data_IF_353788630954
#
_entry.id   IF_353788630954
#
_cell.length_a   1.000
_cell.length_b   1.000
_cell.length_c   1.000
_cell.angle_alpha   90.00
_cell.angle_beta   90.00
_cell.angle_gamma   90.00
#
_symmetry.space_group_name_H-M   'P 1'
#
loop_
_entity.id
_entity.type
_entity.pdbx_description
1 polymer ?
#
# COMPACT_ATOMS: atom_id res chain seq x y z
N UNK A 1 6.00 0.25 -23.53
CA UNK A 1 5.48 -1.74 -23.20
C UNK A 1 6.49 -1.35 -22.05
N UNK A 2 5.69 -1.90 -20.92
CA UNK A 2 5.83 -2.70 -19.92
C UNK A 2 5.02 -4.25 -20.29
N UNK A 3 5.85 -5.26 -20.53
CA UNK A 3 5.84 -6.31 -20.15
C UNK A 3 4.42 -6.65 -19.03
N UNK A 4 3.61 -7.19 -19.96
CA UNK A 4 2.06 -7.46 -19.27
C UNK A 4 2.20 -8.83 -18.79
N UNK A 5 2.72 -9.33 -17.27
CA UNK A 5 2.08 -10.63 -17.53
C UNK A 5 1.48 -11.80 -17.81
N UNK A 6 1.75 -12.43 -18.79
CA UNK A 6 1.40 -13.41 -20.24
C UNK A 6 0.42 -14.56 -19.02
N UNK A 7 -0.53 -13.94 -18.20
CA UNK A 7 -1.11 -15.25 -16.86
C UNK A 7 -2.59 -14.98 -17.61
N UNK A 8 -3.24 -16.17 -18.11
CA UNK A 8 -4.53 -16.06 -18.01
C UNK A 8 -4.74 -17.02 -16.86
N UNK A 9 -3.78 -17.27 -16.09
CA UNK A 9 -3.86 -17.78 -14.51
C UNK A 9 -4.72 -16.91 -13.73
N UNK A 10 -4.26 -15.61 -13.85
CA UNK A 10 -4.86 -14.38 -13.09
C UNK A 10 -6.21 -14.06 -13.26
N UNK A 11 -7.00 -14.33 -13.82
CA UNK A 11 -8.65 -14.33 -14.02
C UNK A 11 -8.93 -15.60 -13.52
N UNK A 12 -8.61 -16.83 -13.79
CA UNK A 12 -9.11 -17.94 -12.89
C UNK A 12 -8.88 -17.72 -11.44
N UNK A 13 -7.31 -17.07 -10.73
CA UNK A 13 -7.54 -16.77 -9.61
C UNK A 13 -8.28 -15.61 -8.99
N UNK A 14 -8.52 -14.49 -9.64
CA UNK A 14 -9.83 -13.90 -9.39
C UNK A 14 -10.94 -14.03 -9.37
N UNK A 15 -11.31 -15.16 -10.44
CA UNK A 15 -12.67 -15.91 -10.54
C UNK A 15 -12.65 -16.50 -8.88
N UNK A 16 -12.35 -17.76 -8.88
CA UNK A 16 -11.89 -18.19 -7.61
C UNK A 16 -11.86 -17.46 -5.80
N UNK A 17 -11.07 -16.59 -5.96
CA UNK A 17 -10.72 -15.60 -4.42
C UNK A 17 -11.71 -15.00 -4.44
N UNK A 18 -12.72 -14.44 -5.54
CA UNK A 18 -13.91 -13.33 -5.86
C UNK A 18 -15.48 -15.37 -5.03
N UNK A 19 -15.06 -16.06 -5.33
CA UNK A 19 -16.26 -17.21 -4.96
C UNK A 19 -16.13 -17.55 -3.69
N UNK A 20 -14.58 -17.38 -3.22
CA UNK A 20 -14.27 -17.18 -1.75
C UNK A 20 -15.01 -16.16 -0.83
N UNK A 21 -15.07 -15.06 -1.07
CA UNK A 21 -15.32 -13.71 -0.95
C UNK A 21 -16.86 -14.10 -0.78
N UNK A 22 -17.41 -14.05 -1.40
CA UNK A 22 -18.58 -14.20 -1.63
C UNK A 22 -19.63 -15.51 -0.96
N UNK A 23 -18.90 -16.58 -0.97
CA UNK A 23 -19.29 -17.82 0.08
C UNK A 23 -18.56 -17.58 1.51
N UNK A 24 -17.88 -16.18 1.37
CA UNK A 24 -17.74 -16.21 3.06
C UNK A 24 -16.93 -17.35 3.39
N UNK A 25 -16.08 -17.78 2.99
CA UNK A 25 -15.08 -19.03 3.53
C UNK A 25 -13.33 -18.39 3.67
N UNK A 26 -12.31 -19.17 3.73
CA UNK A 26 -11.39 -19.07 3.95
C UNK A 26 -10.59 -19.66 2.88
N UNK A 27 -9.22 -19.28 2.41
CA UNK A 27 -8.61 -19.73 1.54
C UNK A 27 -7.32 -19.95 1.67
N UNK A 28 -6.94 -21.54 1.25
CA UNK A 28 -5.42 -21.61 1.69
C UNK A 28 -4.78 -21.37 0.15
N UNK A 29 -3.37 -20.08 0.38
CA UNK A 29 -2.91 -19.67 -0.77
C UNK A 29 -1.43 -19.83 -1.02
N UNK A 30 -0.62 -20.68 -1.81
CA UNK A 30 0.71 -20.46 -2.14
C UNK A 30 1.12 -19.48 -2.15
N UNK A 31 1.89 -18.46 -1.71
CA UNK A 31 2.39 -17.20 -1.93
C UNK A 31 4.05 -17.16 -1.96
N UNK A 32 4.52 -16.62 -3.93
CA UNK A 32 6.15 -16.87 -3.98
C UNK A 32 6.33 -15.58 -3.54
N UNK A 33 7.07 -15.73 -2.84
CA UNK A 33 8.34 -14.56 -2.54
C UNK A 33 9.38 -14.72 -3.04
N UNK A 34 10.01 -13.61 -3.89
CA UNK A 34 11.56 -13.29 -4.35
C UNK A 34 12.20 -13.16 -3.10
N UNK A 35 13.49 -14.03 -3.01
CA UNK A 35 14.71 -13.40 -2.36
C UNK A 35 15.90 -12.99 -2.76
N UNK A 36 17.29 -12.42 -2.33
CA UNK A 36 18.36 -12.84 -2.61
C UNK A 36 19.12 -13.58 -1.91
N UNK A 37 19.64 -14.46 -2.29
CA UNK A 37 21.05 -15.35 -2.12
C UNK A 37 21.46 -14.53 -1.85
N UNK A 38 22.66 -15.08 -0.81
CA UNK A 38 23.98 -14.86 -0.19
C UNK A 38 24.62 -15.21 -1.49
N UNK A 39 24.75 -15.45 -2.52
CA UNK A 39 25.68 -15.38 -3.79
C UNK A 39 25.07 -14.61 -4.87
N UNK A 40 24.04 -13.47 -4.35
CA UNK A 40 23.71 -12.38 -4.78
C UNK A 40 22.32 -12.94 -6.21
N UNK A 41 21.95 -13.81 -6.08
CA UNK A 41 21.60 -14.64 -7.59
C UNK A 41 19.71 -14.53 -6.36
N UNK A 42 18.57 -13.76 -7.73
CA UNK A 42 17.14 -14.33 -7.12
C UNK A 42 17.13 -16.15 -6.95
N UNK A 43 16.05 -16.15 -6.03
CA UNK A 43 15.50 -17.06 -5.44
C UNK A 43 14.14 -16.76 -4.97
N UNK A 44 13.52 -17.85 -5.32
CA UNK A 44 11.90 -17.39 -5.23
C UNK A 44 11.68 -18.67 -3.29
N UNK A 45 11.10 -18.58 -2.92
CA UNK A 45 10.36 -19.34 -1.54
C UNK A 45 9.04 -19.41 -1.36
N UNK A 46 8.41 -20.10 -1.48
CA UNK A 46 6.87 -20.72 -1.17
C UNK A 46 6.58 -20.48 -0.09
N UNK A 47 5.45 -19.75 0.03
CA UNK A 47 4.66 -19.87 1.79
C UNK A 47 3.21 -20.47 1.29
N UNK A 48 2.80 -20.65 2.04
CA UNK A 48 1.24 -21.54 2.04
C UNK A 48 1.07 -20.36 3.63
N UNK A 49 -0.34 -19.67 3.45
CA UNK A 49 -1.47 -19.38 4.05
C UNK A 49 -2.84 -19.68 3.86
N UNK A 50 -3.58 -20.05 5.25
CA UNK A 50 -5.10 -19.80 5.31
C UNK A 50 -5.39 -18.74 5.65
N UNK A 51 -6.33 -18.13 4.98
CA UNK A 51 -6.83 -16.54 5.29
C UNK A 51 -8.21 -16.17 5.12
N UNK A 52 -8.55 -14.99 5.59
CA UNK A 52 -9.85 -14.71 5.49
C UNK A 52 -9.68 -13.34 4.28
N UNK A 53 -10.53 -14.12 3.14
CA UNK A 53 -10.70 -13.11 1.98
C UNK A 53 -11.65 -12.13 2.18
N UNK A 54 -11.10 -10.81 1.95
CA UNK A 54 -12.21 -9.56 1.99
C UNK A 54 -12.61 -8.69 0.76
N UNK A 55 -11.50 -8.46 0.14
CA UNK A 55 -12.05 -7.91 -1.30
C UNK A 55 -10.76 -7.93 -2.77
N UNK A 56 -11.16 -7.88 -3.60
CA UNK A 56 -10.14 -7.84 -4.87
C UNK A 56 -9.90 -6.33 -4.99
N UNK A 57 -8.52 -5.50 -4.87
CA UNK A 57 -8.58 -4.29 -5.14
C UNK A 57 -7.70 -4.08 -6.36
N UNK A 58 -7.43 -3.73 -7.56
CA UNK A 58 -6.73 -2.74 -8.28
C UNK A 58 -6.20 -1.30 -8.54
N UNK A 59 -4.82 -1.60 -7.99
CA UNK A 59 -3.92 -0.84 -8.03
C UNK A 59 -2.37 -0.83 -7.89
N UNK A 60 -1.96 0.57 -8.43
CA UNK A 60 -0.23 0.19 -8.99
C UNK A 60 -0.47 -0.99 -10.36
N UNK A 61 -1.22 -1.03 -11.08
CA UNK A 61 -0.92 -2.06 -12.11
C UNK A 61 -1.36 -3.43 -11.49
N UNK A 62 -1.38 -3.48 -10.65
CA UNK A 62 -1.80 -5.01 -10.02
C UNK A 62 -3.32 -5.28 -9.17
N UNK A 63 -3.58 -6.68 -9.45
CA UNK A 63 -4.70 -7.37 -8.22
C UNK A 63 -3.99 -7.47 -7.04
N UNK A 64 -5.16 -6.99 -6.32
CA UNK A 64 -4.87 -7.48 -4.45
C UNK A 64 -5.82 -7.89 -4.02
N UNK A 65 -5.30 -9.36 -3.35
CA UNK A 65 -6.21 -9.71 -2.28
C UNK A 65 -5.92 -9.09 -0.75
N UNK A 66 -7.21 -8.70 -0.35
CA UNK A 66 -7.21 -7.94 0.63
C UNK A 66 -8.13 -8.99 1.39
N UNK A 67 -7.44 -9.40 2.61
CA UNK A 67 -7.48 -10.97 3.91
C UNK A 67 -6.59 -10.55 5.17
N UNK A 68 -7.01 -11.31 6.30
CA UNK A 68 -6.58 -11.26 7.36
C UNK A 68 -6.21 -12.92 7.71
N UNK A 69 -4.75 -13.08 7.74
CA UNK A 69 -4.33 -14.46 8.67
C UNK A 69 -4.78 -14.23 10.21
N UNK A 70 -5.59 -15.20 10.63
CA UNK A 70 -5.64 -15.14 11.90
C UNK A 70 -4.83 -15.16 12.94
N UNK A 71 -3.23 -15.32 12.67
CA UNK A 71 -2.29 -14.84 13.61
C UNK A 71 -2.16 -13.83 13.86
N UNK A 72 -2.56 -12.52 13.12
CA UNK A 72 -2.55 -11.01 13.76
C UNK A 72 -4.05 -10.10 13.48
N UNK A 73 -4.27 -9.60 14.21
CA UNK A 73 -5.29 -8.69 14.26
C UNK A 73 -5.35 -7.28 13.13
N UNK A 74 -4.91 -7.66 11.95
CA UNK A 74 -4.72 -6.64 10.94
C UNK A 74 -4.80 -7.20 9.20
N UNK A 75 -5.15 -6.39 8.52
CA UNK A 75 -5.12 -6.91 7.18
C UNK A 75 -3.67 -7.01 6.87
N UNK A 76 -3.91 -7.67 5.74
CA UNK A 76 -3.15 -8.16 4.85
C UNK A 76 -2.67 -8.19 3.36
N UNK A 77 -2.20 -7.78 2.47
CA UNK A 77 -2.54 -7.55 1.11
C UNK A 77 -1.56 -8.67 0.34
N UNK A 78 -1.79 -9.37 -0.42
CA UNK A 78 -1.50 -10.38 -1.67
C UNK A 78 -1.92 -10.10 -2.68
N UNK A 79 -0.67 -9.80 -3.37
CA UNK A 79 -0.60 -9.85 -4.98
C UNK A 79 -0.82 -11.25 -5.50
N UNK A 80 -2.13 -11.00 -6.23
CA UNK A 80 -2.43 -12.08 -6.99
C UNK A 80 -1.73 -12.74 -7.87
N UNK A 81 -1.14 -11.81 -8.78
CA UNK A 81 0.19 -12.49 -9.50
C UNK A 81 1.36 -13.63 -8.86
N UNK A 82 1.15 -13.13 -7.35
CA UNK A 82 1.83 -14.15 -6.91
C UNK A 82 1.61 -15.06 -5.92
N UNK A 83 0.31 -15.45 -6.28
CA UNK A 83 -0.19 -16.64 -5.65
C UNK A 83 -0.45 -17.85 -6.55
N UNK A 84 0.27 -18.51 -6.54
CA UNK A 84 0.28 -19.94 -7.24
C UNK A 84 -0.31 -21.15 -7.13
N UNK A 85 -0.95 -21.26 -6.43
CA UNK A 85 -2.14 -22.20 -6.07
C UNK A 85 -2.94 -21.57 -4.80
N UNK A 86 -4.02 -21.97 -4.83
CA UNK A 86 -5.27 -21.57 -4.03
C UNK A 86 -6.63 -22.29 -3.63
N UNK A 87 -6.90 -22.82 -2.64
CA UNK A 87 -7.94 -23.73 -2.36
C UNK A 87 -8.80 -23.17 -1.50
N UNK A 88 -10.11 -23.39 -1.85
CA UNK A 88 -11.59 -22.90 -1.24
C UNK A 88 -11.30 -23.49 0.04
N UNK A 89 -11.55 -23.71 1.08
CA UNK A 89 -12.00 -24.29 2.39
C UNK A 89 -13.17 -24.47 3.10
N UNK A 90 -13.77 -25.25 3.66
CA UNK A 90 -15.56 -24.94 4.44
C UNK A 90 -15.64 -24.52 5.90
N UNK A 91 -14.05 -24.05 6.32
CA UNK A 91 -14.26 -22.68 7.03
C UNK A 91 -14.65 -21.32 6.92
N UNK A 92 -15.55 -20.84 7.87
CA UNK A 92 -16.05 -19.37 7.61
C UNK A 92 -15.21 -18.35 7.63
N UNK A 93 -14.77 -17.60 6.90
CA UNK A 93 -13.93 -16.32 7.25
C UNK A 93 -13.76 -15.58 8.17
N UNK A 94 -13.00 -15.39 9.05
CA UNK A 94 -13.52 -14.36 10.16
C UNK A 94 -13.91 -12.82 10.13
N UNK A 95 -14.81 -12.49 10.83
CA UNK A 95 -15.70 -11.11 10.51
C UNK A 95 -14.65 -10.00 9.73
N UNK A 96 -14.81 -9.48 8.83
CA UNK A 96 -13.86 -8.37 8.81
C UNK A 96 -14.33 -7.32 9.81
N UNK A 97 -15.45 -7.28 10.77
CA UNK A 97 -15.30 -5.93 11.52
C UNK A 97 -14.57 -6.42 13.17
N UNK A 98 -14.09 -7.60 12.82
CA UNK A 98 -12.80 -7.99 13.81
C UNK A 98 -11.68 -7.18 13.84
N UNK A 99 -11.40 -7.28 12.16
CA UNK A 99 -9.97 -7.06 11.83
C UNK A 99 -9.87 -6.02 11.21
N UNK A 100 -10.68 -4.78 11.33
CA UNK A 100 -10.94 -3.70 10.92
C UNK A 100 -11.48 -2.42 11.35
N UNK A 101 -11.40 -1.24 11.41
CA UNK A 101 -12.33 -0.45 11.87
C UNK A 101 -13.20 0.23 11.03
N UNK A 102 -13.58 -0.40 9.65
CA UNK A 102 -14.40 -0.28 9.06
C UNK A 102 -15.87 -1.05 9.17
N UNK A 103 -16.25 -0.43 10.46
CA UNK A 103 -17.28 -1.49 11.32
C UNK A 103 -18.64 -1.60 10.55
N UNK A 104 -19.29 -0.91 9.46
CA UNK A 104 -20.34 -1.10 8.66
C UNK A 104 -20.62 -1.26 7.00
N UNK A 105 -19.59 -1.04 6.38
CA UNK A 105 -19.67 -2.04 4.92
C UNK A 105 -17.99 -1.38 4.72
N UNK A 106 -17.74 -2.41 3.56
CA UNK A 106 -16.20 -2.21 3.48
C UNK A 106 -16.35 -1.96 2.08
N UNK A 107 -16.20 -0.46 1.53
CA UNK A 107 -16.07 0.41 0.28
C UNK A 107 -14.61 0.03 -0.35
N UNK A 108 -14.48 -0.98 -1.52
CA UNK A 108 -13.02 -1.30 -1.86
C UNK A 108 -12.70 -0.26 -2.20
N UNK A 109 -13.48 0.66 -2.64
CA UNK A 109 -12.43 1.78 -4.16
C UNK A 109 -12.12 2.77 -2.59
N UNK A 110 -13.20 3.60 -1.40
CA UNK A 110 -12.62 3.94 -0.52
C UNK A 110 -11.66 3.62 0.19
N UNK A 111 -11.36 2.03 0.28
CA UNK A 111 -10.32 1.60 0.87
C UNK A 111 -8.96 1.65 0.27
N UNK A 112 -8.84 1.36 -1.08
CA UNK A 112 -7.94 1.60 -2.31
C UNK A 112 -7.21 2.89 -2.08
N UNK A 113 -8.59 3.98 -2.42
CA UNK A 113 -7.47 5.29 -2.53
C UNK A 113 -7.18 5.64 -1.38
N UNK A 114 -7.57 4.99 0.10
CA UNK A 114 -6.93 5.50 1.28
C UNK A 114 -5.50 5.05 1.54
N UNK A 115 -5.42 3.89 1.01
CA UNK A 115 -4.02 3.20 0.77
C UNK A 115 -2.89 3.79 -0.09
N UNK A 116 -1.52 3.43 0.63
CA UNK A 116 -0.30 4.10 -0.41
C UNK A 116 0.52 2.59 -0.37
N UNK A 117 0.68 2.37 -1.78
CA UNK A 117 1.23 1.04 -2.11
C UNK A 117 0.91 0.06 -1.39
N UNK A 118 0.00 0.08 -0.96
CA UNK A 118 -0.70 -1.75 0.26
C UNK A 118 -0.34 -1.55 0.85
N UNK A 119 0.47 -0.43 1.83
CA UNK A 119 0.90 -0.07 3.38
C UNK A 119 -0.71 -0.37 3.89
N UNK A 120 -1.17 -0.80 5.45
CA UNK A 120 -2.39 -0.67 5.95
C UNK A 120 -1.78 0.42 6.89
N UNK A 121 -2.95 1.45 7.37
CA UNK A 121 -2.46 2.75 8.25
C UNK A 121 -3.98 3.07 8.88
N UNK A 122 -3.62 3.51 9.69
CA UNK A 122 -4.94 4.52 10.61
C UNK A 122 -5.31 5.79 9.78
N UNK A 123 -6.51 5.66 8.76
CA UNK A 123 -6.97 6.56 8.34
C UNK A 123 -7.47 8.00 9.23
N UNK A 124 -6.16 9.30 8.82
CA UNK A 124 -6.53 10.03 9.36
C UNK A 124 -6.41 11.27 8.86
N UNK A 125 -7.38 12.58 9.38
CA UNK A 125 -7.12 13.90 8.87
C UNK A 125 -5.72 14.56 8.07
N UNK A 126 -5.52 14.56 6.55
CA UNK A 126 -3.54 15.09 5.95
C UNK A 126 -4.11 16.69 5.71
N UNK A 127 -3.52 16.86 5.72
CA UNK A 127 -2.69 18.57 5.06
C UNK A 127 -1.44 18.46 4.76
N UNK A 128 -1.33 18.90 2.83
CA UNK A 128 -0.53 18.79 2.23
C UNK A 128 -0.19 20.43 2.05
N UNK A 129 0.99 21.31 1.88
CA UNK A 129 0.87 22.40 1.16
C UNK A 129 2.17 21.50 0.31
N UNK A 130 1.64 22.21 -1.30
CA UNK A 130 1.65 21.83 -2.26
C UNK A 130 2.24 23.01 -3.42
N UNK A 131 3.26 22.88 -4.20
CA UNK A 131 3.64 23.66 -5.33
C UNK A 131 2.60 23.55 -6.42
N UNK A 132 2.10 24.06 -7.11
CA UNK A 132 1.08 24.93 -8.13
C UNK A 132 0.93 23.68 -9.12
N UNK A 133 2.07 23.45 -9.42
CA UNK A 133 2.44 21.90 -10.70
C UNK A 133 2.25 21.27 -10.20
N UNK A 134 1.89 20.31 -9.01
CA UNK A 134 1.52 19.14 -8.70
C UNK A 134 0.20 19.35 -8.42
N UNK A 135 -0.38 19.51 -8.92
CA UNK A 135 -2.33 19.71 -8.46
C UNK A 135 -2.87 18.27 -9.54
N UNK A 136 -2.47 17.94 -10.58
CA UNK A 136 -3.06 16.72 -10.91
C UNK A 136 -2.18 15.86 -10.66
N UNK A 137 -0.76 15.56 -10.31
CA UNK A 137 -0.92 14.05 -9.27
C UNK A 137 -1.48 14.23 -7.59
N UNK A 138 -1.34 15.48 -7.75
CA UNK A 138 -2.47 15.37 -6.44
C UNK A 138 -3.97 14.90 -6.07
N UNK A 139 -4.56 15.10 -7.48
CA UNK A 139 -5.87 14.52 -7.71
C UNK A 139 -5.66 13.22 -8.08
N UNK A 140 -4.93 13.04 -9.62
CA UNK A 140 -4.49 11.68 -9.85
C UNK A 140 -4.84 10.85 -8.63
N UNK A 141 -3.76 11.30 -6.87
CA UNK A 141 -3.91 9.90 -5.77
C UNK A 141 -5.16 10.14 -5.39
N UNK A 142 -5.81 11.48 -4.87
CA UNK A 142 -6.66 11.18 -3.89
C UNK A 142 -7.56 11.54 -4.69
N UNK A 143 -7.99 11.77 -6.01
CA UNK A 143 -9.29 11.87 -6.25
C UNK A 143 -9.66 13.56 -6.65
N UNK A 144 -11.07 13.31 -7.13
CA UNK A 144 -11.05 14.84 -6.92
C UNK A 144 -11.94 15.49 -5.94
N UNK A 145 -12.72 14.82 -4.97
CA UNK A 145 -13.67 15.43 -3.77
C UNK A 145 -12.68 15.87 -2.68
N UNK A 146 -11.25 15.93 -3.05
CA UNK A 146 -10.36 16.92 -2.03
C UNK A 146 -10.86 17.94 -1.88
N UNK A 147 -10.29 18.84 -0.31
CA UNK A 147 -10.50 20.07 -0.10
C UNK A 147 -9.29 20.89 -0.58
N UNK A 148 -9.10 22.00 -1.52
CA UNK A 148 -7.98 22.63 -2.62
C UNK A 148 -8.54 24.19 -1.72
N UNK A 149 -7.43 24.43 -1.35
CA UNK A 149 -7.66 25.98 -0.95
C UNK A 149 -6.04 26.47 -1.30
N UNK A 150 -6.02 27.75 -1.84
CA UNK A 150 -5.03 28.76 -2.52
C UNK A 150 -4.29 29.40 -0.85
N UNK A 151 -3.01 28.90 -1.32
CA UNK A 151 -2.06 29.37 -0.15
C UNK A 151 -1.48 30.62 0.00
N UNK A 152 -0.66 30.79 -1.17
CA UNK A 152 -0.15 32.02 -1.72
C UNK A 152 0.01 32.11 -3.74
N UNK A 153 0.71 32.81 -4.47
CA UNK A 153 0.71 32.47 -5.43
C UNK A 153 1.58 30.96 -5.96
N UNK A 154 2.79 30.40 -5.61
CA UNK A 154 2.73 29.32 -6.12
C UNK A 154 2.29 27.96 -5.60
N UNK A 155 1.62 28.34 -4.28
CA UNK A 155 1.68 27.00 -3.47
C UNK A 155 -0.38 26.76 -3.14
N UNK A 156 -0.82 25.81 -3.29
CA UNK A 156 -2.11 25.70 -2.42
C UNK A 156 -1.99 24.25 -1.40
N UNK A 157 -3.26 24.30 -0.63
CA UNK A 157 -3.18 23.43 0.63
C UNK A 157 -3.70 22.70 0.35
N UNK A 158 -3.64 21.01 0.41
CA UNK A 158 -4.67 19.92 -0.32
C UNK A 158 -5.50 19.68 1.60
N UNK A 159 -6.38 19.33 1.32
CA UNK A 159 -7.03 18.06 2.76
C UNK A 159 -7.80 17.39 2.36
N UNK A 160 -7.42 15.98 2.91
CA UNK A 160 -7.76 14.74 2.72
C UNK A 160 -7.82 14.10 4.04
N UNK A 161 -8.59 12.83 3.88
CA UNK A 161 -8.33 11.62 4.82
C UNK A 161 -7.45 10.34 4.27
N UNK A 162 -6.23 9.83 4.62
CA UNK A 162 -5.50 8.89 4.15
C UNK A 162 -4.85 8.26 5.19
N UNK A 163 -4.73 6.85 5.32
CA UNK A 163 -3.72 5.83 5.88
C UNK A 163 -2.74 6.44 6.11
N UNK A 164 -2.39 6.69 6.98
CA UNK A 164 -0.91 7.68 7.74
C UNK A 164 -0.45 5.88 7.95
N UNK A 165 0.86 5.84 6.72
CA UNK A 165 1.57 4.67 7.01
C UNK A 165 3.25 5.16 6.17
N UNK A 166 3.98 4.20 6.11
CA UNK A 166 5.07 4.14 5.57
C UNK A 166 5.31 4.65 4.21
N UNK A 167 4.65 3.66 3.43
CA UNK A 167 4.12 4.30 1.74
C UNK A 167 3.99 5.75 1.82
N UNK A 168 3.19 6.35 2.64
CA UNK A 168 2.32 7.42 2.53
C UNK A 168 3.21 8.35 2.49
N UNK A 169 4.46 8.34 3.53
CA UNK A 169 5.64 9.04 3.92
C UNK A 169 6.91 9.01 2.91
N UNK A 170 6.82 8.11 2.07
CA UNK A 170 8.18 7.07 1.24
C UNK A 170 7.38 8.20 0.22
N UNK A 171 5.75 8.20 -0.23
CA UNK A 171 5.24 8.93 -1.32
C UNK A 171 5.26 10.39 -1.06
N UNK A 172 5.07 11.11 -0.12
CA UNK A 172 5.43 12.45 -0.15
C UNK A 172 7.39 12.97 -0.49
N UNK A 173 8.24 12.07 0.12
CA UNK A 173 9.52 11.99 -0.19
C UNK A 173 9.96 12.00 -1.13
N UNK A 174 9.17 11.31 -2.53
CA UNK A 174 9.63 11.54 -3.66
C UNK A 174 9.39 13.29 -5.02
N UNK A 175 8.63 13.90 -3.79
CA UNK A 175 8.33 15.34 -4.40
C UNK A 175 9.64 16.28 -3.77
N UNK A 176 10.25 16.05 -3.03
CA UNK A 176 11.46 16.70 -2.16
C UNK A 176 10.58 17.93 -1.45
N UNK A 177 11.26 19.07 -1.79
CA UNK A 177 10.73 20.01 -0.93
C UNK A 177 9.06 20.52 -1.41
N UNK A 178 9.14 20.11 -2.75
CA UNK A 178 7.67 20.73 -3.00
C UNK A 178 5.92 20.62 -2.60
N UNK A 179 6.67 19.55 -1.60
CA UNK A 179 5.56 19.23 -0.69
C UNK A 179 5.82 19.00 0.32
N UNK A 180 5.17 19.85 1.43
CA UNK A 180 5.34 19.50 2.84
C UNK A 180 3.78 19.48 3.55
N UNK A 181 3.97 18.38 4.78
CA UNK A 181 3.33 17.62 5.56
C UNK A 181 2.82 18.52 6.43
N UNK A 182 1.97 19.33 6.64
CA UNK A 182 1.57 20.19 8.05
C UNK A 182 0.69 19.97 8.90
N UNK A 183 -0.25 18.53 8.48
CA UNK A 183 -0.81 17.42 9.26
C UNK A 183 -0.83 16.30 9.18
N UNK A 184 -1.18 15.29 9.78
CA UNK A 184 -0.46 14.93 11.30
C UNK A 184 1.09 15.27 11.43
N UNK A 185 1.02 15.16 12.91
CA UNK A 185 2.85 15.06 13.68
C UNK A 185 3.40 13.95 12.90
N UNK A 186 2.39 13.08 13.36
CA UNK A 186 3.14 11.46 12.70
C UNK A 186 3.46 11.37 11.43
N UNK A 187 2.58 11.74 10.36
CA UNK A 187 3.20 12.21 9.27
C UNK A 187 4.35 12.64 8.94
N UNK A 188 4.53 14.09 9.96
CA UNK A 188 5.61 14.91 9.50
C UNK A 188 6.54 14.19 10.05
N UNK A 189 6.83 13.29 11.12
CA UNK A 189 8.01 12.49 11.98
C UNK A 189 8.45 11.49 10.63
N UNK A 190 7.74 10.80 10.09
CA UNK A 190 7.68 10.07 9.12
C UNK A 190 8.52 10.16 7.99
N UNK A 191 8.21 11.45 7.77
CA UNK A 191 8.47 12.07 6.46
C UNK A 191 10.12 12.66 6.91
N UNK A 192 10.15 13.11 7.65
CA UNK A 192 11.53 13.86 8.38
C UNK A 192 12.48 12.44 8.74
N UNK A 193 11.97 11.48 9.05
CA UNK A 193 13.00 10.31 9.53
C UNK A 193 13.87 10.09 8.01
N UNK A 194 12.63 9.89 6.93
CA UNK A 194 13.05 9.28 5.55
C UNK A 194 14.17 10.15 5.13
N UNK A 195 13.65 11.27 5.51
CA UNK A 195 14.81 12.57 4.77
C UNK A 195 15.99 12.24 5.37
N UNK A 196 15.84 12.38 6.91
CA UNK A 196 17.49 11.64 7.54
C UNK A 196 18.01 10.88 7.10
N UNK A 197 17.44 9.74 6.86
CA UNK A 197 17.75 8.48 6.24
C UNK A 197 18.42 8.35 5.07
N UNK A 198 17.79 9.02 4.19
CA UNK A 198 18.15 9.64 2.60
C UNK A 198 19.77 10.40 2.59
N UNK A 199 19.55 11.47 3.44
CA UNK A 199 21.14 12.07 3.81
C UNK A 199 22.18 11.78 4.36
N UNK A 200 21.92 10.74 5.24
CA UNK A 200 23.06 9.58 5.60
C UNK A 200 23.76 9.28 4.94
N UNK A 201 22.59 8.28 4.10
CA UNK A 201 23.16 7.23 2.86
C UNK A 201 24.56 8.32 2.11
N UNK A 202 24.28 9.32 2.01
CA UNK A 202 25.04 10.47 0.57
C UNK A 202 26.03 11.41 1.91
N UNK A 203 25.99 11.50 3.15
CA UNK A 203 27.38 11.69 3.89
C UNK A 203 28.83 11.13 3.06
N UNK A 204 29.39 11.70 2.96
CA UNK A 204 30.44 11.64 2.47
C UNK A 204 32.11 11.48 3.80
N UNK A 205 31.92 9.82 4.03
CA UNK A 205 32.64 9.75 5.32
C UNK A 205 34.00 10.41 4.39
N UNK A 206 34.72 11.56 5.08
CA UNK A 206 36.04 11.88 4.62
C UNK A 206 36.90 10.88 4.99
N UNK A 207 37.33 9.87 4.19
CA UNK A 207 38.94 9.10 3.70
C UNK A 207 40.18 9.95 4.64
N UNK A 208 39.98 9.95 6.06
CA UNK A 208 41.11 10.30 6.56
C UNK A 208 42.40 9.78 6.01
N UNK A 209 43.03 9.81 4.78
CA UNK A 209 43.83 9.58 4.35
C UNK A 209 45.11 9.75 5.20
N UNK A 210 45.33 8.09 5.92
CA UNK A 210 46.86 7.93 6.12
C UNK A 210 48.18 8.05 5.57
N UNK A 211 48.45 9.02 6.26
CA UNK A 211 50.13 9.58 6.08
C UNK A 211 50.65 8.50 5.76
#
# INVERSE_FOLDING_TARGET
NRPKPKNESIYYAIHNLNEAITKGVKVTVTYTRRKITEEFKTSSEDKTYTVSPYALIWSDDHYYLVCNNEKYDNLMHLRVEKIKKYELTDSPARPFSEVSDYKAHFDSADYASKLFNMYSGEPKPIELACNNDLLEPMLDRFGEKVRIQKLDDDHFILRTNAAVSDGLAAWVVQFGGRVKVRMPNDLIYAVKQKAEEILKNYEYKKYRGTK
#
